data_IF_053047917767
#
_entry.id   IF_053047917767
#
_cell.length_a   1.000
_cell.length_b   1.000
_cell.length_c   1.000
_cell.angle_alpha   90.00
_cell.angle_beta   90.00
_cell.angle_gamma   90.00
#
_symmetry.space_group_name_H-M   'P 1'
#
loop_
_entity.id
_entity.type
_entity.pdbx_description
1 polymer ?
#
# COMPACT_ATOMS: atom_id res chain seq x y z
N UNK A 1 -4.25 -9.02 21.10
CA UNK A 1 -4.82 -8.89 19.54
C UNK A 1 -5.54 -10.25 19.33
N UNK A 2 -5.33 -11.79 20.08
CA UNK A 2 -5.97 -13.15 19.62
C UNK A 2 -7.45 -12.98 20.71
N UNK A 3 -7.55 -12.13 21.11
CA UNK A 3 -9.22 -11.55 22.36
C UNK A 3 -10.04 -10.26 21.14
N UNK A 4 -9.08 -9.29 20.46
CA UNK A 4 -10.13 -8.83 19.93
C UNK A 4 -10.20 -9.58 18.25
N UNK A 5 -9.37 -10.48 17.61
CA UNK A 5 -9.72 -11.47 16.57
C UNK A 5 -11.14 -12.13 16.28
N UNK A 6 -11.18 -12.87 17.92
CA UNK A 6 -12.28 -13.49 18.42
C UNK A 6 -12.67 -12.93 18.68
N UNK A 7 -13.34 -11.55 19.14
CA UNK A 7 -14.66 -10.88 19.10
C UNK A 7 -15.13 -10.18 17.91
N UNK A 8 -14.35 -10.08 17.44
CA UNK A 8 -14.48 -8.99 15.37
C UNK A 8 -14.86 -10.67 15.01
N UNK A 9 -14.68 -11.54 14.65
CA UNK A 9 -15.00 -13.18 14.44
C UNK A 9 -16.50 -13.31 14.78
N UNK A 10 -16.68 -13.41 16.15
CA UNK A 10 -17.99 -13.23 16.60
C UNK A 10 -18.95 -12.17 16.01
N UNK A 11 -19.07 -11.31 15.17
CA UNK A 11 -19.82 -10.15 15.14
C UNK A 11 -19.81 -10.31 13.42
N UNK A 12 -18.73 -10.29 12.95
CA UNK A 12 -18.83 -10.71 11.47
C UNK A 12 -17.49 -11.51 11.01
N UNK A 13 -18.02 -13.06 10.44
CA UNK A 13 -17.25 -13.93 9.54
C UNK A 13 -16.23 -13.19 8.79
N UNK A 14 -14.93 -13.51 8.98
CA UNK A 14 -14.02 -12.76 7.99
C UNK A 14 -13.61 -11.65 7.86
N UNK A 15 -14.00 -10.59 9.34
CA UNK A 15 -13.88 -9.53 9.76
C UNK A 15 -11.74 -9.39 9.67
N UNK A 16 -11.76 -8.25 8.41
CA UNK A 16 -10.13 -7.94 8.29
C UNK A 16 -9.56 -7.24 8.91
N UNK A 17 -8.79 -7.64 9.87
CA UNK A 17 -8.01 -6.97 10.48
C UNK A 17 -6.13 -6.47 10.11
N UNK A 18 -6.65 -5.17 9.89
CA UNK A 18 -4.87 -4.82 9.76
C UNK A 18 -4.08 -3.73 10.72
N UNK A 19 -3.06 -3.93 11.12
CA UNK A 19 -2.06 -3.47 11.70
C UNK A 19 -0.98 -2.65 11.56
N UNK A 20 -0.32 -1.26 11.97
CA UNK A 20 0.71 -0.91 11.85
C UNK A 20 2.00 -1.51 12.33
N UNK A 21 2.44 -2.25 11.68
CA UNK A 21 4.26 -2.46 11.70
C UNK A 21 5.13 -1.73 11.28
N UNK A 22 6.04 -1.40 11.85
CA UNK A 22 7.01 -0.43 10.71
C UNK A 22 8.32 -1.53 10.11
N UNK A 23 8.26 -1.83 11.52
CA UNK A 23 9.59 -2.55 11.72
C UNK A 23 9.47 -4.21 12.15
N UNK A 24 10.73 -4.99 12.29
CA UNK A 24 10.56 -6.27 12.20
C UNK A 24 9.63 -7.33 11.62
N UNK A 25 9.86 -8.77 12.66
CA UNK A 25 9.21 -9.59 12.16
C UNK A 25 7.70 -10.07 12.11
N UNK A 26 7.36 -9.51 10.57
CA UNK A 26 5.92 -9.73 10.24
C UNK A 26 4.79 -10.54 10.45
N UNK A 27 5.50 -11.62 10.80
CA UNK A 27 5.09 -12.82 11.19
C UNK A 27 4.36 -13.23 12.81
N UNK A 28 4.90 -12.14 13.12
CA UNK A 28 4.77 -12.19 14.87
C UNK A 28 3.13 -11.47 14.74
N UNK A 29 2.90 -10.62 14.01
CA UNK A 29 1.51 -9.85 14.06
C UNK A 29 0.39 -10.25 13.22
N UNK A 30 1.20 -10.78 12.20
CA UNK A 30 0.20 -11.29 11.18
C UNK A 30 0.19 -12.69 11.22
N UNK A 31 -0.97 -13.31 11.73
CA UNK A 31 -0.79 -14.57 11.24
C UNK A 31 -2.49 -15.21 12.45
N UNK A 32 -2.81 -16.44 11.74
CA UNK A 32 -3.87 -16.80 12.38
C UNK A 32 -5.17 -16.48 13.44
N UNK A 33 -4.10 -16.44 14.58
CA UNK A 33 -4.79 -16.19 16.00
C UNK A 33 -4.46 -14.49 16.16
N UNK A 34 -4.06 -13.80 14.97
CA UNK A 34 -3.53 -12.39 15.77
C UNK A 34 -4.18 -11.52 14.17
N UNK A 35 -3.46 -10.84 13.61
CA UNK A 35 -4.38 -9.63 12.65
C UNK A 35 -4.06 -10.65 10.94
N UNK A 36 -4.72 -10.29 10.50
CA UNK A 36 -5.03 -10.91 9.42
C UNK A 36 -3.82 -10.26 7.68
N UNK A 37 -3.31 -8.65 8.58
CA UNK A 37 -2.32 -8.05 7.92
C UNK A 37 -1.08 -7.15 8.30
N UNK A 38 -0.54 -7.00 7.57
CA UNK A 38 0.35 -5.33 8.74
C UNK A 38 1.35 -4.74 7.46
N UNK A 39 1.38 -3.90 7.52
CA UNK A 39 1.66 -2.46 6.56
C UNK A 39 3.29 -3.21 6.33
N UNK A 40 3.22 -2.57 4.67
CA UNK A 40 4.36 -3.94 4.08
C UNK A 40 5.51 -2.07 3.82
N UNK A 41 6.43 -1.49 5.05
CA UNK A 41 7.27 -0.75 5.11
C UNK A 41 8.34 -0.69 3.97
N UNK A 42 9.08 -1.79 4.04
CA UNK A 42 10.29 -2.84 3.38
C UNK A 42 9.73 -2.63 2.27
N UNK A 43 8.80 -2.70 1.28
CA UNK A 43 8.45 -2.80 -0.31
C UNK A 43 8.03 -1.16 -0.07
N UNK A 44 7.38 -0.42 0.41
CA UNK A 44 7.54 0.39 0.62
C UNK A 44 8.76 1.58 0.47
N UNK A 45 9.79 1.62 1.30
CA UNK A 45 10.83 2.11 0.73
C UNK A 45 11.32 1.67 -0.68
N UNK A 46 11.24 0.12 -0.76
CA UNK A 46 11.84 -0.19 -2.03
C UNK A 46 11.19 0.48 -3.88
N UNK A 47 9.95 0.34 -3.44
CA UNK A 47 9.09 1.01 -4.53
C UNK A 47 9.69 2.10 -4.89
N UNK A 48 9.83 3.69 -4.17
CA UNK A 48 10.41 4.45 -4.62
C UNK A 48 11.73 4.73 -4.55
N UNK A 49 12.10 4.21 -3.88
CA UNK A 49 13.75 4.20 -4.38
C UNK A 49 14.37 4.03 -5.62
N UNK A 50 13.66 2.71 -5.70
CA UNK A 50 13.81 1.94 -6.99
C UNK A 50 13.92 2.88 -8.15
N UNK A 51 12.66 3.52 -8.55
CA UNK A 51 12.18 4.58 -9.55
C UNK A 51 13.07 5.61 -9.40
N UNK A 52 13.40 6.34 -8.09
CA UNK A 52 14.50 7.31 -8.00
C UNK A 52 15.45 7.04 -8.63
N UNK A 53 16.32 6.50 -8.11
CA UNK A 53 17.53 6.12 -8.29
C UNK A 53 17.72 5.34 -9.62
N UNK A 54 16.30 4.76 -10.49
CA UNK A 54 16.83 3.75 -11.59
C UNK A 54 17.08 2.69 -11.56
N UNK A 55 17.26 1.97 -10.11
CA UNK A 55 17.65 0.50 -9.87
C UNK A 55 16.04 -0.28 -9.22
N UNK A 56 15.89 -1.02 -9.83
CA UNK A 56 15.13 -1.68 -9.70
C UNK A 56 15.32 -3.39 -8.25
N UNK A 57 16.78 -2.86 -8.43
CA UNK A 57 17.54 -4.52 -7.41
C UNK A 57 17.17 -4.54 -5.64
N UNK A 58 16.90 -3.36 -5.18
CA UNK A 58 15.95 -3.26 -4.02
C UNK A 58 15.05 -3.59 -3.77
N UNK A 59 13.78 -3.18 -4.73
CA UNK A 59 12.53 -3.77 -4.72
C UNK A 59 12.35 -5.47 -5.29
N UNK A 60 13.04 -5.66 -6.46
CA UNK A 60 13.21 -7.14 -6.86
C UNK A 60 13.82 -8.00 -5.95
N UNK A 61 15.30 -7.53 -5.00
CA UNK A 61 15.29 -8.72 -3.68
C UNK A 61 14.27 -8.51 -2.51
N UNK A 62 13.77 -7.44 -2.04
CA UNK A 62 12.42 -7.33 -1.35
C UNK A 62 11.28 -7.79 -1.38
N UNK A 63 10.95 -8.16 -2.71
CA UNK A 63 9.91 -9.53 -3.16
C UNK A 63 10.15 -10.56 -3.45
N UNK A 64 11.19 -10.67 -3.41
CA UNK A 64 12.00 -12.07 -4.11
C UNK A 64 12.28 -12.89 -1.96
N UNK A 65 12.38 -12.04 -1.42
CA UNK A 65 12.93 -12.17 0.12
C UNK A 65 11.63 -12.32 0.96
N UNK A 66 10.50 -11.90 0.56
CA UNK A 66 9.63 -11.62 1.36
C UNK A 66 8.61 -12.95 1.10
N UNK A 67 8.19 -12.98 -0.96
CA UNK A 67 7.22 -13.77 -1.18
C UNK A 67 7.82 -14.86 -2.56
N UNK A 68 9.59 -15.09 -2.52
CA UNK A 68 9.63 -15.90 -3.32
C UNK A 68 9.58 -17.23 -2.62
N UNK A 69 10.12 -18.07 -3.56
CA UNK A 69 9.80 -19.84 -3.40
C UNK A 69 10.00 -19.92 -1.87
N UNK A 70 11.02 -19.84 -1.46
CA UNK A 70 11.47 -19.24 0.27
C UNK A 70 11.25 -18.26 0.93
N UNK A 71 10.21 -17.52 0.46
CA UNK A 71 10.14 -16.18 1.15
C UNK A 71 9.33 -16.51 2.21
N UNK A 72 10.10 -15.20 3.36
CA UNK A 72 9.64 -14.94 4.83
C UNK A 72 8.17 -15.04 4.92
N UNK A 73 7.64 -14.31 4.17
CA UNK A 73 6.30 -13.86 4.56
C UNK A 73 5.18 -14.39 3.17
N UNK A 74 5.74 -15.27 2.40
CA UNK A 74 5.08 -16.12 1.68
C UNK A 74 3.66 -16.38 1.51
N UNK A 75 3.04 -16.88 2.91
CA UNK A 75 1.43 -17.45 3.20
C UNK A 75 1.07 -16.00 3.57
N UNK A 76 1.61 -14.56 4.00
CA UNK A 76 0.92 -12.98 4.79
C UNK A 76 0.34 -12.30 3.13
N UNK A 77 -0.94 -12.06 3.45
CA UNK A 77 -1.20 -10.59 2.59
C UNK A 77 -0.93 -10.06 3.54
N UNK A 78 -0.06 -8.76 3.31
CA UNK A 78 0.63 -7.83 3.44
C UNK A 78 -0.10 -6.60 2.35
N UNK A 79 0.09 -5.56 3.50
CA UNK A 79 -1.05 -4.29 3.51
C UNK A 79 0.29 -3.39 2.59
N UNK A 80 -0.03 -3.15 0.93
CA UNK A 80 1.25 -2.71 0.45
C UNK A 80 0.42 -1.51 0.08
N UNK A 81 1.69 -0.21 0.28
CA UNK A 81 0.96 1.02 -0.19
C UNK A 81 2.56 1.91 -0.60
N UNK A 82 2.20 3.35 -1.53
CA UNK A 82 3.06 3.66 -1.94
C UNK A 82 2.99 5.38 -1.13
N UNK A 83 2.54 6.01 -0.48
CA UNK A 83 2.35 6.77 0.89
C UNK A 83 1.03 6.69 1.75
N UNK A 84 0.96 7.42 3.06
CA UNK A 84 0.04 7.35 3.89
C UNK A 84 0.51 8.15 5.05
N UNK A 85 -0.41 8.79 5.28
CA UNK A 85 -0.79 9.74 6.77
C UNK A 85 0.43 10.15 7.59
N UNK A 86 1.41 9.38 7.47
CA UNK A 86 2.82 9.47 8.31
C UNK A 86 4.00 9.80 7.31
N UNK A 87 4.01 9.40 5.98
CA UNK A 87 4.80 9.79 4.67
C UNK A 87 4.65 10.81 4.12
N UNK A 88 5.40 10.93 3.61
CA UNK A 88 5.82 12.14 2.45
C UNK A 88 4.47 11.21 0.99
N UNK A 89 3.48 12.51 0.28
CA UNK A 89 2.86 11.77 -0.66
C UNK A 89 3.92 11.35 -1.92
N UNK A 90 3.72 10.44 -2.57
CA UNK A 90 4.17 9.57 -3.45
C UNK A 90 4.71 10.48 -4.77
N UNK A 91 3.67 11.86 -4.61
CA UNK A 91 3.84 12.39 -6.04
C UNK A 91 4.73 13.89 -5.45
N UNK A 92 5.06 13.49 -4.35
CA UNK A 92 6.28 14.53 -3.54
C UNK A 92 7.35 13.82 -3.57
N UNK A 93 7.29 12.16 -3.61
CA UNK A 93 8.69 11.40 -3.12
C UNK A 93 9.37 11.03 -4.49
N UNK A 94 8.91 11.24 -5.26
CA UNK A 94 9.14 10.95 -7.13
C UNK A 94 10.11 12.31 -7.37
N UNK A 95 11.23 11.89 -7.60
CA UNK A 95 11.88 12.99 -9.01
C UNK A 95 11.86 13.00 -10.23
N UNK A 96 11.34 12.00 -10.76
CA UNK A 96 10.70 12.03 -11.87
C UNK A 96 9.51 11.88 -12.03
N UNK A 97 8.00 12.90 -12.31
CA UNK A 97 6.98 12.81 -11.86
C UNK A 97 5.99 11.43 -12.97
N UNK A 98 6.80 11.48 -13.51
CA UNK A 98 5.92 10.50 -14.76
C UNK A 98 6.04 9.09 -14.44
N UNK A 99 7.06 8.55 -13.46
CA UNK A 99 7.52 7.23 -12.85
C UNK A 99 5.54 7.16 -11.51
N UNK A 100 4.73 7.93 -11.55
CA UNK A 100 3.98 7.50 -10.47
C UNK A 100 3.00 6.59 -11.24
N UNK A 101 3.34 6.57 -12.72
CA UNK A 101 2.58 5.43 -13.39
C UNK A 101 2.80 4.16 -13.07
N UNK A 102 4.39 3.98 -13.33
CA UNK A 102 5.10 3.18 -12.99
C UNK A 102 4.73 2.57 -11.44
N UNK A 103 5.00 3.39 -10.69
CA UNK A 103 5.05 3.38 -8.90
C UNK A 103 3.67 2.45 -8.81
N UNK A 104 2.54 2.88 -9.76
CA UNK A 104 1.13 2.36 -9.08
C UNK A 104 1.04 0.89 -9.98
N UNK A 105 1.46 0.76 -10.74
CA UNK A 105 1.72 -0.58 -11.70
C UNK A 105 1.96 -2.09 -10.90
N UNK A 106 3.11 -1.45 -10.42
CA UNK A 106 3.56 -2.10 -9.29
C UNK A 106 3.09 -2.56 -8.23
N UNK A 107 2.46 -1.42 -7.19
CA UNK A 107 1.53 -1.50 -6.56
C UNK A 107 0.54 -3.07 -6.46
N UNK A 108 0.22 -2.93 -7.63
CA UNK A 108 -1.38 -3.59 -7.86
C UNK A 108 -0.39 -5.15 -8.24
N UNK A 109 0.10 -5.44 -9.14
CA UNK A 109 0.93 -5.95 -9.62
C UNK A 109 1.92 -6.91 -8.60
N UNK A 110 2.39 -6.73 -7.41
CA UNK A 110 3.17 -7.35 -6.19
C UNK A 110 2.36 -8.07 -5.85
N UNK A 111 2.70 -9.03 -4.76
CA UNK A 111 1.75 -9.78 -3.76
C UNK A 111 1.60 -8.66 -2.56
N UNK A 112 -0.04 -9.22 -2.09
CA UNK A 112 -0.66 -8.40 -1.06
C UNK A 112 -1.72 -7.38 -1.65
N UNK A 113 -2.01 -6.69 -0.59
CA UNK A 113 -3.55 -6.07 -0.59
C UNK A 113 -2.81 -4.20 -1.06
N UNK A 114 -2.87 -4.20 -2.38
CA UNK A 114 -2.66 -2.43 -2.52
C UNK A 114 -3.87 -1.38 -1.73
N UNK A 115 -3.34 -0.54 -1.12
CA UNK A 115 -3.85 0.38 -0.76
C UNK A 115 -3.27 1.95 -1.45
N UNK A 116 -4.74 2.31 -1.64
CA UNK A 116 -4.22 3.66 -2.15
C UNK A 116 -4.66 5.01 -0.83
N UNK A 117 -4.07 6.12 -0.68
CA UNK A 117 -4.08 6.46 0.38
C UNK A 117 -5.19 7.94 -0.39
N UNK A 118 -5.87 8.75 0.00
CA UNK A 118 -7.21 9.23 -0.47
C UNK A 118 -5.75 10.49 -1.07
N UNK A 119 -6.40 11.08 -2.09
CA UNK A 119 -6.29 12.11 -2.63
C UNK A 119 -4.61 11.34 -3.86
N UNK A 120 -3.87 10.49 -3.07
CA UNK A 120 -2.99 10.11 -3.84
C UNK A 120 -3.16 9.45 -5.45
N UNK A 121 -4.71 9.30 -5.57
CA UNK A 121 -5.12 8.36 -6.68
C UNK A 121 -5.27 10.00 -7.99
N UNK A 122 -5.20 11.40 -7.48
CA UNK A 122 -5.18 12.33 -8.12
C UNK A 122 -3.80 13.11 -8.40
N UNK A 123 -2.52 12.66 -7.54
CA UNK A 123 -1.35 13.02 -7.70
C UNK A 123 -1.22 14.17 -6.70
N UNK A 124 -1.80 14.24 -5.44
CA UNK A 124 -2.13 15.49 -4.54
C UNK A 124 -0.46 15.07 -4.26
N UNK A 125 -0.23 16.22 -4.04
CA UNK A 125 1.25 16.31 -3.34
C UNK A 125 1.36 16.67 -2.24
N UNK A 126 2.46 16.30 -1.23
CA UNK A 126 2.57 16.56 0.43
C UNK A 126 4.10 16.31 0.56
N UNK A 127 4.49 16.90 1.64
CA UNK A 127 6.04 17.03 2.57
C UNK A 127 5.26 17.47 3.90
N UNK A 128 5.88 16.21 4.77
CA UNK A 128 6.21 16.13 6.35
C UNK A 128 6.68 17.76 6.26
N UNK A 129 5.74 18.44 7.31
CA UNK A 129 6.31 19.96 7.80
C UNK A 129 7.04 19.37 9.32
N UNK A 130 7.58 20.35 9.66
CA UNK A 130 8.65 20.12 10.74
C UNK A 130 7.53 19.94 12.14
N UNK A 131 7.06 19.70 12.96
CA UNK A 131 5.98 18.71 14.18
C UNK A 131 5.34 19.18 13.72
N UNK A 132 4.29 18.56 12.11
CA UNK A 132 3.26 18.84 11.95
C UNK A 132 2.72 17.81 10.27
N UNK A 133 1.76 16.78 10.65
CA UNK A 133 1.68 16.27 9.45
C UNK A 133 0.42 16.82 8.53
N UNK A 134 0.11 17.72 8.81
CA UNK A 134 -1.04 18.89 8.34
C UNK A 134 -1.15 18.63 6.19
N UNK A 135 0.53 18.81 5.54
CA UNK A 135 0.59 18.92 4.61
C UNK A 135 -0.14 17.34 3.82
N UNK A 136 0.14 16.58 5.16
CA UNK A 136 0.15 15.47 4.40
C UNK A 136 -1.55 14.85 4.46
N UNK A 137 -2.36 15.38 5.56
CA UNK A 137 -3.69 15.02 5.43
C UNK A 137 -4.35 16.22 4.97
N UNK A 138 -5.05 16.71 3.79
CA UNK A 138 -5.67 18.27 3.55
C UNK A 138 -6.97 17.83 3.77
N UNK A 139 -7.65 18.58 4.18
CA UNK A 139 -9.14 18.46 3.28
C UNK A 139 -9.15 18.41 2.19
N UNK A 140 -10.18 17.26 1.68
CA UNK A 140 -9.86 17.42 -0.35
C UNK A 140 -12.06 17.70 -0.46
N UNK A 141 -11.99 18.74 -1.06
CA UNK A 141 -13.16 18.91 -1.63
C UNK A 141 -13.23 17.92 -3.01
N UNK A 142 -14.14 16.74 -3.50
CA UNK A 142 -13.91 15.79 -4.11
C UNK A 142 -14.58 16.32 -5.85
N UNK A 143 -15.43 17.75 -5.48
CA UNK A 143 -16.09 18.46 -5.94
C UNK A 143 -15.22 19.56 -6.84
N UNK A 144 -14.00 19.80 -6.08
CA UNK A 144 -13.39 20.91 -6.79
C UNK A 144 -11.78 21.02 -6.41
N UNK A 145 -11.39 20.01 -6.57
CA UNK A 145 -9.81 19.04 -6.77
C UNK A 145 -8.87 20.51 -7.95
N UNK A 146 -8.51 21.12 -7.05
CA UNK A 146 -7.79 22.07 -7.92
C UNK A 146 -6.77 21.45 -8.97
N UNK A 147 -6.20 20.04 -9.12
CA UNK A 147 -5.17 18.98 -9.30
C UNK A 147 -5.60 17.85 -9.60
N UNK A 148 -5.99 17.62 -10.63
CA UNK A 148 -6.73 16.15 -10.48
C UNK A 148 -5.94 15.47 -12.17
N UNK A 149 -5.12 14.24 -11.55
CA UNK A 149 -4.44 13.57 -12.68
C UNK A 149 -5.38 12.42 -13.09
N UNK A 150 -6.35 12.88 -13.96
CA UNK A 150 -7.49 11.72 -14.49
C UNK A 150 -6.10 10.65 -15.58
N UNK A 151 -5.63 10.50 -16.06
CA UNK A 151 -4.49 9.59 -16.61
C UNK A 151 -4.50 8.92 -15.54
N UNK A 152 -3.69 9.29 -14.32
CA UNK A 152 -3.18 8.96 -13.28
C UNK A 152 -4.71 7.47 -12.08
N UNK A 153 -5.82 8.23 -12.04
CA UNK A 153 -6.81 7.92 -11.68
C UNK A 153 -7.67 6.80 -12.89
N UNK A 154 -7.57 6.84 -13.96
CA UNK A 154 -7.53 6.08 -14.83
C UNK A 154 -6.82 4.53 -15.03
N UNK A 155 -5.65 4.72 -14.72
CA UNK A 155 -4.72 3.76 -14.88
C UNK A 155 -4.93 3.24 -13.28
N UNK A 156 -5.03 3.31 -11.88
CA UNK A 156 -5.39 3.36 -11.00
C UNK A 156 -6.41 2.15 -10.86
N UNK A 157 -7.94 2.53 -11.33
CA UNK A 157 -9.32 2.13 -11.75
C UNK A 157 -8.60 0.55 -12.64
N UNK A 158 -8.39 0.62 -13.65
CA UNK A 158 -8.28 -0.02 -14.41
C UNK A 158 -7.54 -1.40 -14.01
N UNK A 159 -6.36 -0.93 -13.51
CA UNK A 159 -5.49 -2.15 -12.63
C UNK A 159 -5.87 -2.60 -11.71
N UNK A 160 -6.78 -1.72 -10.81
CA UNK A 160 -8.05 -2.80 -10.17
C UNK A 160 -8.61 -3.09 -10.06
N UNK A 161 -9.66 -2.96 -11.59
CA UNK A 161 -10.12 -4.43 -12.16
C UNK A 161 -9.68 -5.57 -12.85
N UNK A 162 -8.53 -5.15 -13.26
CA UNK A 162 -7.52 -6.45 -13.61
C UNK A 162 -7.08 -7.01 -12.34
N UNK A 163 -6.58 -6.74 -11.40
CA UNK A 163 -6.21 -7.34 -10.51
C UNK A 163 -7.35 -8.47 -9.81
N UNK A 164 -8.54 -7.54 -9.44
CA UNK A 164 -9.62 -8.25 -9.02
C UNK A 164 -9.77 -9.68 -10.13
N UNK A 165 -9.82 -9.44 -11.58
CA UNK A 165 -10.28 -10.55 -12.40
C UNK A 165 -9.26 -11.53 -11.76
N UNK A 166 -7.91 -11.43 -11.66
CA UNK A 166 -7.53 -12.14 -12.10
C UNK A 166 -6.77 -12.95 -10.86
N UNK A 167 -7.37 -12.47 -9.52
CA UNK A 167 -6.77 -13.29 -8.42
C UNK A 167 -8.09 -14.29 -8.23
N UNK A 168 -9.27 -14.06 -8.93
CA UNK A 168 -9.82 -15.41 -8.58
C UNK A 168 -10.99 -15.37 -7.21
N UNK A 169 -10.19 -14.96 -6.31
CA UNK A 169 -10.50 -14.64 -4.93
C UNK A 169 -11.38 -13.51 -4.12
N UNK A 170 -12.36 -14.16 -3.36
CA UNK A 170 -13.42 -14.06 -2.59
C UNK A 170 -12.41 -13.24 -1.58
N UNK A 171 -11.85 -12.86 -1.62
CA UNK A 171 -10.52 -11.99 -0.64
C UNK A 171 -10.84 -10.33 -0.57
N UNK A 172 -11.16 -9.41 -1.74
CA UNK A 172 -11.43 -8.11 -2.21
C UNK A 172 -12.86 -7.33 -2.59
N UNK A 173 -13.65 -7.99 -2.09
CA UNK A 173 -14.88 -7.85 -1.81
C UNK A 173 -15.23 -7.14 -0.33
N UNK A 174 -15.13 -5.78 -0.16
CA UNK A 174 -15.02 -4.78 1.29
C UNK A 174 -16.33 -4.11 1.00
#
# INVERSE_FOLDING_TARGET
FKVLKNFTNNKKKDFWLMGEVIHGDYNRWANKDSLDSVTNYECYKGIYSSHNDKNYFEIAYSLNRQFGQYGIYKDLCLYNFVDNHDVNRIASTLRVPDYIYNVYILLYTMPGVPSVYYGSEFGIKGVKGKGTDLPLRPELNIDNIEYKDEKLLNLIQKTWENKNRTSGSKAWQL
#
